data_IF_006806181559
#
_entry.id   IF_006806181559
#
_cell.length_a   1.000
_cell.length_b   1.000
_cell.length_c   1.000
_cell.angle_alpha   90.00
_cell.angle_beta   90.00
_cell.angle_gamma   90.00
#
_symmetry.space_group_name_H-M   'P 1'
#
loop_
_entity.id
_entity.type
_entity.pdbx_description
1 polymer ?
#
# COMPACT_ATOMS: atom_id res chain seq x y z
N UNK A 1 3.67 42.61 49.18
CA UNK A 1 3.55 43.10 47.80
C UNK A 1 2.85 41.99 46.68
N UNK A 2 1.49 42.26 46.62
CA UNK A 2 0.95 40.78 45.62
C UNK A 2 0.68 41.21 44.22
N UNK A 3 1.95 40.71 43.26
CA UNK A 3 1.72 40.94 41.91
C UNK A 3 0.31 40.26 41.29
N UNK A 4 -0.74 41.04 40.71
CA UNK A 4 -2.05 40.30 40.44
C UNK A 4 -1.09 40.47 38.56
N UNK A 5 -0.77 39.48 37.97
CA UNK A 5 -0.75 39.47 36.12
C UNK A 5 -2.05 39.15 35.55
N UNK A 6 -3.08 40.19 35.03
CA UNK A 6 -4.03 39.75 34.28
C UNK A 6 -3.31 39.88 32.86
N UNK A 7 -3.63 38.44 32.71
CA UNK A 7 -3.58 38.21 30.81
C UNK A 7 -4.51 38.66 29.77
N UNK A 8 -4.74 39.76 29.38
CA UNK A 8 -5.81 40.11 28.71
C UNK A 8 -5.26 39.31 27.34
N UNK A 9 -6.28 37.99 26.75
CA UNK A 9 -6.20 37.89 25.58
C UNK A 9 -6.56 38.35 24.78
N UNK A 10 -6.70 38.60 23.59
CA UNK A 10 -7.11 39.71 22.54
C UNK A 10 -8.11 38.59 21.80
N UNK A 11 -9.22 39.47 21.79
CA UNK A 11 -10.66 38.62 20.80
C UNK A 11 -10.58 38.15 19.79
N UNK A 12 -9.37 39.02 18.52
CA UNK A 12 -8.30 38.25 17.72
C UNK A 12 -8.65 36.73 17.58
N UNK A 13 -8.10 35.91 18.56
CA UNK A 13 -7.83 34.91 18.74
C UNK A 13 -8.98 33.84 18.09
N UNK A 14 -10.30 34.17 18.76
CA UNK A 14 -11.24 33.27 19.17
C UNK A 14 -11.63 33.51 17.62
N UNK A 15 -11.39 34.02 16.12
CA UNK A 15 -12.28 34.17 15.07
C UNK A 15 -11.18 33.36 14.16
N UNK A 16 -10.06 32.84 14.43
CA UNK A 16 -9.32 31.63 13.17
C UNK A 16 -9.36 30.36 13.68
N UNK A 17 -10.60 29.78 14.28
CA UNK A 17 -10.87 28.38 14.70
C UNK A 17 -11.94 27.91 14.08
N UNK A 18 -12.89 28.70 13.36
CA UNK A 18 -14.53 28.52 12.26
C UNK A 18 -13.60 28.49 10.92
N UNK A 19 -13.24 28.14 10.87
CA UNK A 19 -12.98 27.46 9.43
C UNK A 19 -12.32 26.60 8.69
N UNK A 20 -12.26 25.23 9.82
CA UNK A 20 -11.68 24.04 8.98
C UNK A 20 -13.19 23.17 8.85
N UNK A 21 -13.12 22.92 7.33
CA UNK A 21 -14.23 21.60 7.05
C UNK A 21 -13.42 20.60 7.21
N UNK A 22 -13.12 19.50 7.30
CA UNK A 22 -13.22 18.67 6.95
C UNK A 22 -14.29 18.08 7.09
N UNK A 23 -15.03 17.91 5.43
CA UNK A 23 -15.34 17.03 4.65
C UNK A 23 -15.14 15.62 4.31
N UNK A 24 -14.27 14.85 5.40
CA UNK A 24 -13.95 14.07 4.92
C UNK A 24 -13.93 12.52 6.46
N UNK A 25 -15.37 12.50 6.34
CA UNK A 25 -15.56 11.47 7.25
C UNK A 25 -17.19 10.56 6.82
N UNK A 26 -16.72 10.38 5.42
CA UNK A 26 -17.43 9.05 4.93
C UNK A 26 -16.23 8.13 4.34
N UNK A 27 -15.74 7.04 4.67
CA UNK A 27 -15.47 5.78 3.35
C UNK A 27 -15.04 4.67 5.01
N UNK A 28 -16.18 4.41 5.80
CA UNK A 28 -15.71 3.19 6.39
C UNK A 28 -16.88 2.51 6.17
N UNK A 29 -16.63 1.96 5.01
CA UNK A 29 -17.44 0.59 3.96
C UNK A 29 -16.35 0.33 3.04
N UNK A 30 -15.98 -0.51 2.70
CA UNK A 30 -16.37 -1.97 2.65
C UNK A 30 -15.31 -3.08 2.70
N UNK A 31 -15.27 -3.44 4.18
CA UNK A 31 -14.31 -4.65 4.35
C UNK A 31 -15.51 -5.82 4.54
N UNK A 32 -15.91 -6.22 4.13
CA UNK A 32 -17.01 -7.09 4.47
C UNK A 32 -17.98 -7.45 3.08
N UNK A 33 -17.31 -8.62 2.24
CA UNK A 33 -17.79 -9.61 1.68
C UNK A 33 -16.84 -10.72 0.93
N UNK A 34 -17.18 -11.95 1.36
CA UNK A 34 -16.37 -13.11 0.70
C UNK A 34 -15.77 -14.17 1.81
N UNK A 35 -15.67 -14.32 3.18
CA UNK A 35 -15.04 -15.84 3.66
C UNK A 35 -16.60 -16.49 3.00
N UNK A 36 -16.81 -17.19 2.06
CA UNK A 36 -18.19 -17.93 1.82
C UNK A 36 -17.44 -18.63 0.30
N UNK A 37 -16.04 -19.64 1.10
CA UNK A 37 -16.27 -20.48 -0.04
C UNK A 37 -16.88 -22.04 0.86
N UNK A 38 -17.58 -22.91 0.10
CA UNK A 38 -18.43 -23.87 0.14
C UNK A 38 -16.94 -25.25 0.77
N UNK A 39 -16.85 -25.71 1.75
CA UNK A 39 -16.02 -27.08 1.87
C UNK A 39 -16.67 -28.15 1.09
N UNK A 40 -15.77 -28.13 -0.39
CA UNK A 40 -16.07 -29.40 -0.92
C UNK A 40 -14.77 -29.71 -1.02
N UNK A 41 -14.83 -30.94 0.56
CA UNK A 41 -14.04 -32.12 0.36
C UNK A 41 -14.02 -32.82 -1.16
N UNK A 42 -12.71 -33.51 -1.42
CA UNK A 42 -12.95 -35.11 -2.23
C UNK A 42 -11.44 -35.86 -1.58
N UNK A 43 -11.76 -36.66 -0.73
CA UNK A 43 -10.98 -37.81 -0.62
C UNK A 43 -9.84 -38.08 -1.79
N UNK A 44 -9.11 -38.90 -1.31
CA UNK A 44 -7.95 -39.74 -2.23
C UNK A 44 -8.14 -40.04 -3.83
N UNK A 45 -7.49 -39.22 -4.36
CA UNK A 45 -6.66 -40.54 -5.58
C UNK A 45 -5.40 -39.97 -5.98
N UNK A 46 -4.40 -41.15 -6.26
CA UNK A 46 -3.34 -41.30 -6.78
C UNK A 46 -2.94 -41.54 -8.11
N UNK A 47 -3.22 -40.93 -8.93
CA UNK A 47 -3.08 -41.26 -10.70
C UNK A 47 -1.96 -40.07 -11.28
N UNK A 48 -1.26 -40.45 -11.99
CA UNK A 48 -0.35 -39.72 -13.25
C UNK A 48 -0.80 -39.70 -14.21
N UNK A 49 -1.64 -38.40 -14.34
CA UNK A 49 -1.84 -37.85 -16.03
C UNK A 49 -1.49 -36.47 -16.09
N UNK A 50 -0.77 -35.72 -17.54
CA UNK A 50 -0.36 -34.69 -17.43
C UNK A 50 -1.20 -33.53 -17.72
N UNK A 51 -1.06 -32.18 -16.81
CA UNK A 51 -2.05 -31.70 -16.32
C UNK A 51 -2.04 -30.88 -17.91
N UNK A 52 -3.46 -31.23 -18.05
CA UNK A 52 -4.02 -30.42 -19.46
C UNK A 52 -4.32 -28.98 -18.17
N UNK A 53 -3.95 -27.97 -18.35
CA UNK A 53 -4.41 -26.78 -18.52
C UNK A 53 -5.75 -26.44 -18.44
N UNK A 54 -6.55 -26.42 -17.59
CA UNK A 54 -7.50 -26.24 -18.44
C UNK A 54 -8.18 -24.80 -18.55
N UNK A 55 -8.89 -24.94 -19.83
CA UNK A 55 -9.31 -23.19 -20.37
C UNK A 55 -10.05 -22.39 -19.41
N UNK A 56 -10.87 -23.45 -18.69
CA UNK A 56 -11.29 -23.12 -17.68
C UNK A 56 -10.66 -21.85 -16.68
N UNK A 57 -9.41 -22.44 -15.77
CA UNK A 57 -9.07 -21.26 -15.42
C UNK A 57 -7.75 -20.44 -15.66
N UNK A 58 -8.11 -20.80 -16.69
CA UNK A 58 -7.73 -19.17 -17.83
C UNK A 58 -8.30 -18.14 -18.25
N UNK A 59 -9.61 -18.85 -18.18
CA UNK A 59 -10.73 -17.73 -18.87
C UNK A 59 -11.27 -17.04 -17.12
N UNK A 60 -11.33 -17.85 -16.31
CA UNK A 60 -11.09 -17.18 -14.71
C UNK A 60 -10.48 -16.19 -14.40
N UNK A 61 -9.02 -16.49 -14.39
CA UNK A 61 -8.13 -15.42 -14.17
C UNK A 61 -8.30 -14.51 -14.89
N UNK A 62 -8.55 -14.57 -16.60
CA UNK A 62 -9.14 -13.43 -17.35
C UNK A 62 -10.41 -12.73 -17.13
N UNK A 63 -11.11 -13.35 -16.35
CA UNK A 63 -12.82 -12.28 -15.46
C UNK A 63 -12.27 -12.11 -14.58
N UNK A 64 -11.45 -12.37 -13.72
CA UNK A 64 -10.94 -11.90 -12.60
C UNK A 64 -9.94 -10.63 -12.75
N UNK A 65 -9.00 -10.88 -14.10
CA UNK A 65 -8.22 -9.70 -14.32
C UNK A 65 -9.17 -8.08 -14.98
N UNK A 66 -10.30 -8.84 -15.75
CA UNK A 66 -10.80 -8.20 -16.13
C UNK A 66 -11.82 -7.02 -15.09
N UNK A 67 -12.21 -8.04 -14.17
CA UNK A 67 -13.05 -7.16 -12.76
C UNK A 67 -12.21 -6.21 -12.19
N UNK A 68 -10.93 -6.76 -11.71
CA UNK A 68 -9.94 -6.11 -11.16
C UNK A 68 -9.70 -4.85 -12.00
N UNK A 69 -9.60 -4.79 -13.59
CA UNK A 69 -9.40 -3.76 -14.18
C UNK A 69 -10.55 -2.96 -13.85
N UNK A 70 -12.00 -3.64 -14.18
CA UNK A 70 -12.57 -3.17 -14.40
C UNK A 70 -12.80 -1.54 -12.56
N UNK A 71 -12.65 -2.31 -11.52
CA UNK A 71 -13.15 -1.50 -10.30
C UNK A 71 -11.44 -0.48 -10.21
N UNK A 72 -10.29 -1.25 -11.23
CA UNK A 72 -9.34 0.19 -10.36
C UNK A 72 -9.78 1.49 -11.93
N UNK A 73 -10.26 1.08 -12.79
CA UNK A 73 -10.70 2.22 -13.75
C UNK A 73 -11.87 2.76 -13.31
N UNK A 74 -12.91 2.54 -12.66
CA UNK A 74 -13.54 3.21 -12.03
C UNK A 74 -12.58 4.59 -10.72
N UNK A 75 -12.11 3.64 -9.53
CA UNK A 75 -11.44 4.45 -8.83
C UNK A 75 -10.06 5.48 -9.85
N UNK A 76 -9.75 5.35 -10.77
CA UNK A 76 -8.79 6.56 -11.83
C UNK A 76 -10.29 7.84 -12.11
N UNK A 77 -11.55 7.37 -12.35
CA UNK A 77 -12.12 8.38 -12.67
C UNK A 77 -12.50 9.42 -11.60
N UNK A 78 -12.76 8.71 -10.82
CA UNK A 78 -12.99 9.43 -9.01
C UNK A 78 -11.62 9.85 -8.53
N UNK A 79 -9.93 9.48 -9.05
CA UNK A 79 -8.87 9.99 -8.25
C UNK A 79 -8.06 10.61 -8.78
N UNK A 80 -8.20 11.12 -10.01
CA UNK A 80 -7.33 12.24 -10.81
C UNK A 80 -6.41 11.73 -11.37
N UNK A 81 -4.96 12.58 -11.21
CA UNK A 81 -3.57 12.20 -12.11
C UNK A 81 -2.91 10.90 -11.27
N UNK A 82 -3.06 11.06 -9.68
CA UNK A 82 -2.51 10.12 -9.47
C UNK A 82 -3.09 8.74 -9.19
N UNK A 83 -4.48 8.60 -9.45
CA UNK A 83 -5.19 7.36 -10.11
C UNK A 83 -4.76 6.70 -11.38
N UNK A 84 -4.41 7.63 -12.43
CA UNK A 84 -3.65 7.20 -13.38
C UNK A 84 -2.29 6.80 -13.57
N UNK A 85 -1.35 7.14 -12.99
CA UNK A 85 -0.53 6.79 -12.35
C UNK A 85 -0.14 5.33 -11.52
N UNK A 86 -1.26 5.45 -10.67
CA UNK A 86 -1.63 3.95 -10.22
C UNK A 86 -1.86 2.86 -11.10
N UNK A 87 -2.86 3.22 -11.95
CA UNK A 87 -3.49 2.18 -12.81
C UNK A 87 -2.32 2.01 -13.71
N UNK A 88 -1.82 2.65 -14.27
CA UNK A 88 -0.35 2.29 -15.42
C UNK A 88 -0.12 1.62 -14.99
N UNK A 89 0.77 1.46 -13.25
CA UNK A 89 1.50 0.62 -12.48
C UNK A 89 1.10 -0.62 -12.25
N UNK A 90 -0.20 -0.29 -11.77
CA UNK A 90 -0.90 -1.38 -11.70
C UNK A 90 -1.30 -2.31 -13.06
N UNK A 91 -1.41 -2.01 -14.04
CA UNK A 91 -1.67 -3.01 -15.33
C UNK A 91 -0.21 -3.44 -15.98
N UNK A 92 1.08 -2.61 -15.56
CA UNK A 92 2.23 -2.97 -15.80
C UNK A 92 2.45 -4.48 -14.94
N UNK A 93 2.17 -4.24 -13.90
CA UNK A 93 2.71 -5.37 -13.02
C UNK A 93 1.68 -6.73 -13.10
N UNK A 94 0.30 -6.76 -13.53
CA UNK A 94 -0.09 -7.34 -13.55
C UNK A 94 0.01 -8.15 -14.94
N UNK A 95 0.59 -7.57 -15.97
CA UNK A 95 0.51 -7.48 -17.26
C UNK A 95 2.09 -8.81 -17.28
N UNK A 96 2.95 -8.93 -15.97
CA UNK A 96 4.20 -9.26 -15.72
C UNK A 96 4.18 -10.86 -15.74
N UNK A 97 4.90 -11.80 -15.48
CA UNK A 97 4.86 -13.24 -15.27
C UNK A 97 4.98 -13.24 -13.49
N UNK A 98 4.32 -13.96 -12.59
CA UNK A 98 4.45 -13.95 -11.45
C UNK A 98 5.96 -14.00 -10.43
N UNK A 99 6.99 -14.66 -11.54
CA UNK A 99 8.41 -14.96 -11.24
C UNK A 99 9.06 -13.31 -11.19
N UNK A 100 8.77 -12.39 -12.49
CA UNK A 100 9.56 -11.60 -13.08
C UNK A 100 9.00 -10.48 -11.68
N UNK A 101 7.63 -10.27 -11.79
CA UNK A 101 6.96 -9.59 -10.49
C UNK A 101 7.71 -10.02 -9.09
N UNK A 102 7.99 -10.92 -8.81
CA UNK A 102 8.75 -11.38 -7.16
C UNK A 102 9.72 -11.15 -7.53
N UNK A 103 10.88 -10.85 -8.85
CA UNK A 103 11.80 -10.10 -8.73
C UNK A 103 11.85 -8.81 -8.60
N UNK A 104 11.20 -8.93 -9.47
CA UNK A 104 10.60 -6.65 -9.23
C UNK A 104 10.39 -6.23 -7.99
N UNK A 105 9.72 -6.85 -7.61
CA UNK A 105 9.68 -6.51 -5.59
C UNK A 105 10.90 -6.41 -5.07
N UNK A 106 11.50 -7.69 -4.90
CA UNK A 106 13.04 -8.21 -3.77
C UNK A 106 13.37 -7.00 -4.13
N UNK A 107 13.87 -6.54 -5.58
CA UNK A 107 14.41 -5.42 -5.75
C UNK A 107 14.40 -3.72 -5.45
N UNK A 108 12.75 -3.80 -5.09
CA UNK A 108 11.92 -2.53 -4.54
C UNK A 108 12.22 -2.23 -3.63
N UNK A 109 12.03 -3.85 -2.61
CA UNK A 109 12.01 -3.81 -0.91
C UNK A 109 13.77 -3.87 -0.85
N UNK A 110 14.63 -4.21 -1.74
CA UNK A 110 15.71 -3.71 -1.37
C UNK A 110 16.21 -2.06 -1.66
N UNK A 111 15.41 -1.47 -2.68
CA UNK A 111 16.19 0.00 -3.06
C UNK A 111 15.48 0.73 -1.53
N UNK A 112 14.25 0.64 -1.21
CA UNK A 112 13.39 1.51 -0.60
C UNK A 112 14.20 1.25 1.56
N UNK A 113 14.54 -0.05 1.69
CA UNK A 113 15.37 -0.30 2.61
C UNK A 113 16.83 0.30 2.51
N UNK A 114 17.49 0.53 1.58
CA UNK A 114 18.75 1.17 1.28
C UNK A 114 18.28 2.75 1.44
N UNK A 115 17.00 2.94 0.74
CA UNK A 115 16.56 4.83 0.98
C UNK A 115 16.56 5.03 2.58
N UNK A 116 15.94 3.96 2.90
CA UNK A 116 15.57 4.50 4.53
C UNK A 116 16.81 4.08 5.14
N UNK A 117 17.73 3.55 5.09
CA UNK A 117 19.54 3.86 5.32
C UNK A 117 19.71 5.31 5.46
N UNK A 118 19.93 5.32 3.96
CA UNK A 118 20.58 6.76 3.38
C UNK A 118 19.70 8.05 4.34
N UNK A 119 18.67 7.87 4.75
CA UNK A 119 17.62 9.08 5.58
C UNK A 119 18.33 8.64 6.67
N UNK A 120 18.70 7.91 7.21
CA UNK A 120 19.54 7.83 8.75
C UNK A 120 20.73 8.10 8.90
N UNK A 121 21.34 7.96 7.67
CA UNK A 121 22.61 8.52 7.39
C UNK A 121 22.70 9.96 6.83
N UNK A 122 22.24 10.70 6.64
CA UNK A 122 21.76 11.74 5.68
C UNK A 122 22.75 12.97 6.15
N UNK A 123 22.77 12.87 7.86
CA UNK A 123 23.48 13.83 8.35
C UNK A 123 22.87 15.48 8.41
N UNK A 124 21.94 15.44 8.12
CA UNK A 124 20.83 16.53 8.13
C UNK A 124 20.52 17.38 9.17
N UNK A 125 20.10 18.54 9.42
CA UNK A 125 19.60 18.96 10.37
C UNK A 125 18.93 18.61 11.57
N UNK A 126 17.39 17.84 10.04
CA UNK A 126 16.51 17.37 10.75
C UNK A 126 16.70 15.91 11.22
N UNK A 127 17.58 15.26 10.77
CA UNK A 127 17.74 13.83 11.38
C UNK A 127 17.89 14.23 13.11
N UNK A 128 18.14 14.90 13.37
CA UNK A 128 18.47 15.43 15.17
C UNK A 128 17.20 15.71 15.73
N UNK A 129 16.05 15.75 14.70
CA UNK A 129 14.62 16.21 15.46
C UNK A 129 14.15 14.94 16.06
N UNK A 130 13.55 15.08 17.15
CA UNK A 130 12.63 13.55 17.94
C UNK A 130 11.63 13.36 16.98
N UNK A 131 10.45 13.71 16.24
CA UNK A 131 9.79 13.48 15.44
C UNK A 131 10.04 12.64 13.94
N UNK A 132 11.47 13.41 13.78
CA UNK A 132 11.51 12.33 12.30
C UNK A 132 12.15 11.48 12.94
N UNK A 133 12.86 11.39 13.99
CA UNK A 133 13.98 9.89 14.37
C UNK A 133 12.53 8.92 14.54
N UNK A 134 10.83 9.27 14.95
CA UNK A 134 10.39 8.50 15.33
C UNK A 134 9.27 7.84 13.90
N UNK A 135 9.55 9.31 12.79
CA UNK A 135 9.42 8.89 11.53
C UNK A 135 9.69 7.78 10.74
N UNK A 136 11.42 7.87 11.02
CA UNK A 136 12.05 6.72 10.44
C UNK A 136 12.05 5.32 11.03
N UNK A 137 11.63 5.27 12.07
CA UNK A 137 11.21 3.88 13.08
C UNK A 137 9.45 3.65 12.44
N UNK A 138 8.86 4.46 12.34
CA UNK A 138 7.40 4.05 11.31
C UNK A 138 7.81 3.62 9.92
N UNK A 139 8.85 4.42 9.27
CA UNK A 139 9.26 3.53 7.93
C UNK A 139 10.10 2.52 7.96
N UNK A 140 10.41 1.82 8.81
CA UNK A 140 11.32 0.70 9.34
C UNK A 140 10.17 -0.52 9.14
N UNK A 141 9.16 -0.20 10.28
CA UNK A 141 7.85 -0.81 10.55
C UNK A 141 7.07 -1.54 9.53
N UNK A 142 6.43 0.08 8.26
CA UNK A 142 6.38 -0.57 7.22
C UNK A 142 6.85 -1.23 6.25
N UNK A 143 8.20 -1.05 6.20
CA UNK A 143 8.99 -2.02 4.95
C UNK A 143 8.84 -3.10 5.87
N UNK A 144 8.91 -3.45 6.90
CA UNK A 144 9.00 -5.00 7.95
C UNK A 144 7.56 -5.57 7.31
N UNK A 145 6.79 -4.62 7.38
CA UNK A 145 4.84 -5.49 7.27
C UNK A 145 5.03 -5.59 5.74
N UNK A 146 5.56 -4.71 5.01
CA UNK A 146 5.60 -4.90 3.45
C UNK A 146 6.37 -6.31 3.28
N UNK A 147 7.20 -6.46 3.81
CA UNK A 147 8.07 -7.77 3.84
C UNK A 147 7.42 -8.99 4.18
N UNK A 148 6.32 -9.00 4.86
CA UNK A 148 5.58 -9.82 6.02
C UNK A 148 4.45 -10.04 4.95
N UNK A 149 4.42 -9.01 4.09
CA UNK A 149 2.52 -9.31 3.24
C UNK A 149 3.62 -9.92 1.91
N UNK A 150 4.74 -9.46 1.77
CA UNK A 150 5.07 -10.25 0.45
C UNK A 150 5.45 -11.72 0.71
N UNK A 151 5.81 -12.26 1.79
CA UNK A 151 5.98 -13.24 1.85
C UNK A 151 4.39 -14.24 2.12
N UNK A 152 3.80 -13.56 2.41
CA UNK A 152 2.41 -13.95 2.78
C UNK A 152 1.47 -13.92 1.09
N UNK A 153 1.91 -12.88 0.14
CA UNK A 153 1.80 -13.36 -0.93
C UNK A 153 2.65 -14.44 -1.79
N UNK A 154 3.71 -14.68 -1.77
CA UNK A 154 4.10 -15.84 -2.26
C UNK A 154 3.74 -16.67 -1.95
N UNK A 155 3.65 -17.38 -0.84
CA UNK A 155 2.42 -18.27 -0.26
C UNK A 155 0.91 -18.46 -0.78
N UNK A 156 0.91 -17.86 -1.89
CA UNK A 156 -0.45 -17.90 -2.48
C UNK A 156 -0.34 -19.62 -3.34
N UNK A 157 -1.26 -20.29 -3.08
CA UNK A 157 -1.53 -21.83 -3.96
C UNK A 157 -1.59 -21.37 -5.29
N UNK A 158 -2.36 -20.27 -5.82
CA UNK A 158 -2.72 -20.08 -7.02
C UNK A 158 -2.46 -19.14 -7.72
N UNK A 159 -2.49 -19.04 -8.86
CA UNK A 159 -2.02 -17.26 -9.66
C UNK A 159 -3.28 -16.69 -9.19
N UNK A 160 -4.25 -16.97 -9.82
CA UNK A 160 -5.32 -16.29 -9.11
C UNK A 160 -5.44 -15.35 -7.81
N UNK A 161 -5.24 -16.57 -6.45
CA UNK A 161 -4.99 -15.45 -5.44
C UNK A 161 -4.24 -14.40 -5.43
N UNK A 162 -2.68 -15.07 -5.90
CA UNK A 162 -1.79 -14.35 -6.24
C UNK A 162 -2.22 -12.99 -6.57
N UNK A 163 -2.81 -13.02 -7.96
CA UNK A 163 -3.18 -11.52 -8.23
C UNK A 163 -4.52 -10.69 -7.56
N UNK A 164 -5.39 -10.99 -6.76
CA UNK A 164 -6.09 -10.60 -5.93
C UNK A 164 -5.32 -10.34 -4.87
N UNK A 165 -4.45 -10.64 -3.99
CA UNK A 165 -3.36 -10.09 -2.97
C UNK A 165 -2.03 -9.22 -3.79
N UNK A 166 -2.08 -9.35 -4.77
CA UNK A 166 -1.00 -8.60 -5.76
C UNK A 166 -1.25 -7.30 -5.22
N UNK A 167 -2.61 -6.96 -6.04
CA UNK A 167 -3.42 -5.26 -6.06
C UNK A 167 -3.18 -4.87 -4.63
N UNK A 168 -3.77 -4.98 -3.69
CA UNK A 168 -3.57 -4.74 -2.13
C UNK A 168 -2.04 -4.93 -1.88
N UNK A 169 -1.14 -5.80 -2.06
CA UNK A 169 0.11 -5.21 -1.27
C UNK A 169 0.89 -4.63 -2.67
N UNK A 170 0.57 -3.75 -3.73
CA UNK A 170 0.99 -3.16 -4.77
C UNK A 170 0.80 -1.15 -4.03
N UNK A 171 -0.44 -1.58 -3.79
CA UNK A 171 -0.83 -0.09 -2.86
C UNK A 171 0.22 0.03 -1.70
N UNK A 172 0.30 -0.75 -0.40
CA UNK A 172 1.29 -0.53 0.83
C UNK A 172 2.37 -0.30 0.06
N UNK A 173 3.26 -1.17 -1.11
CA UNK A 173 4.37 -0.39 -1.42
C UNK A 173 4.28 0.83 -2.20
N UNK A 174 3.55 1.13 -2.68
CA UNK A 174 3.37 2.81 -3.16
C UNK A 174 3.16 3.70 -1.89
N UNK A 175 2.30 3.77 -1.14
CA UNK A 175 2.55 4.02 0.12
C UNK A 175 3.46 4.29 0.92
N UNK A 176 3.95 2.73 0.82
CA UNK A 176 6.17 3.01 1.58
C UNK A 176 6.73 4.25 1.14
N UNK A 177 7.06 4.12 -0.47
CA UNK A 177 7.61 4.77 -1.58
C UNK A 177 7.02 6.48 -1.61
N UNK A 178 5.93 6.99 -1.13
CA UNK A 178 5.23 8.01 -0.88
C UNK A 178 5.92 8.69 0.02
N UNK A 179 5.92 7.56 0.71
CA UNK A 179 6.28 8.44 2.32
C UNK A 179 8.09 8.34 2.40
N UNK A 180 8.61 7.35 1.94
CA UNK A 180 9.60 7.66 1.65
C UNK A 180 10.29 9.30 0.89
N UNK A 181 10.01 9.21 0.16
CA UNK A 181 9.62 10.67 -1.09
C UNK A 181 9.89 11.37 -0.14
N UNK A 182 8.77 11.92 0.72
CA UNK A 182 8.26 12.99 1.00
C UNK A 182 9.36 13.18 3.00
N UNK A 183 10.15 12.10 2.94
CA UNK A 183 11.36 12.03 4.45
C UNK A 183 12.47 12.38 2.92
N UNK A 184 12.78 12.02 2.44
CA UNK A 184 13.84 12.59 1.90
C UNK A 184 13.83 14.02 1.18
N UNK A 185 12.59 14.54 0.95
CA UNK A 185 12.62 16.08 0.52
C UNK A 185 12.72 16.40 2.09
N UNK A 186 12.11 16.16 2.70
CA UNK A 186 12.32 16.92 4.16
C UNK A 186 13.69 17.09 5.18
N UNK A 187 14.54 15.92 4.42
CA UNK A 187 15.79 15.64 5.01
C UNK A 187 16.83 16.50 3.69
N UNK A 188 16.14 17.06 2.74
CA UNK A 188 17.07 17.89 1.20
C UNK A 188 17.83 16.91 0.91
N UNK A 189 17.29 15.65 0.57
CA UNK A 189 17.71 14.76 -0.35
C UNK A 189 17.17 14.23 -1.42
#
# INVERSE_FOLDING_TARGET
>A
MRILLRYRIPRSFLFLLMKLRPTLLSLATVLGCLMALPTVSPAQDKGDKPLKLDKSTTDKAKQMFDKLVGEAKEAVKEGGEKGKDLWERTKENFSMSREDYIKKVNSGLATMDAEIQALVESGGAVISRDYFKTRIESLKQQLDYCRRDFARLQEAATDEAFRVKQRGFDRGLDFLGENIGLAKEEAGL
#
